data_IF_892970247507
#
_entry.id   IF_892970247507
#
_cell.length_a   1.000
_cell.length_b   1.000
_cell.length_c   1.000
_cell.angle_alpha   90.00
_cell.angle_beta   90.00
_cell.angle_gamma   90.00
#
_symmetry.space_group_name_H-M   'P 1'
#
loop_
_entity.id
_entity.type
_entity.pdbx_description
1 polymer ?
#
# COMPACT_ATOMS: atom_id res chain seq x y z
N UNK A 1 23.43 27.22 -45.58
CA UNK A 1 23.38 27.60 -44.92
C UNK A 1 21.93 26.63 -44.24
N UNK A 2 21.84 25.85 -43.22
CA UNK A 2 21.20 24.95 -42.33
C UNK A 2 21.48 25.31 -41.47
N UNK A 3 20.56 25.71 -40.45
CA UNK A 3 20.49 25.49 -39.43
C UNK A 3 19.43 24.45 -38.03
N UNK A 4 20.33 24.03 -38.27
CA UNK A 4 19.60 22.61 -36.69
C UNK A 4 20.05 22.79 -35.43
N UNK A 5 18.96 23.10 -35.09
CA UNK A 5 19.00 22.85 -33.53
C UNK A 5 18.65 21.73 -32.96
N UNK A 6 19.45 21.07 -32.74
CA UNK A 6 19.29 19.60 -31.56
C UNK A 6 18.28 20.45 -30.64
N UNK A 7 17.05 19.31 -30.42
CA UNK A 7 16.05 19.67 -28.95
C UNK A 7 16.92 18.61 -27.96
N UNK A 8 17.32 18.59 -27.26
CA UNK A 8 17.66 18.12 -25.47
C UNK A 8 16.60 17.37 -24.98
N UNK A 9 16.51 16.28 -24.96
CA UNK A 9 15.89 15.14 -24.36
C UNK A 9 16.91 15.05 -22.81
N UNK A 10 15.46 14.99 -21.73
CA UNK A 10 16.26 14.06 -20.41
C UNK A 10 17.12 15.25 -19.50
N UNK A 11 16.38 15.76 -18.74
CA UNK A 11 16.48 16.76 -17.35
C UNK A 11 15.81 16.40 -16.24
N UNK A 12 14.43 15.59 -16.33
CA UNK A 12 13.71 15.18 -15.08
C UNK A 12 14.22 14.36 -14.32
N UNK A 13 15.53 13.22 -14.23
CA UNK A 13 15.42 11.71 -13.92
C UNK A 13 16.38 11.84 -12.62
N UNK A 14 17.23 13.20 -13.04
CA UNK A 14 18.41 13.15 -11.65
C UNK A 14 18.05 14.06 -10.23
N UNK A 15 17.11 14.53 -10.03
CA UNK A 15 16.67 14.91 -8.61
C UNK A 15 16.66 14.08 -7.72
N UNK A 16 16.89 12.46 -7.46
CA UNK A 16 16.72 11.96 -6.42
C UNK A 16 18.04 11.80 -5.79
N UNK A 17 19.33 12.44 -5.95
CA UNK A 17 20.50 12.43 -4.92
C UNK A 17 21.25 13.32 -4.63
N UNK A 18 20.40 14.67 -4.78
CA UNK A 18 21.31 15.57 -4.24
C UNK A 18 20.85 16.69 -3.15
N UNK A 19 19.36 16.59 -2.50
CA UNK A 19 19.20 17.14 -1.38
C UNK A 19 18.94 16.27 -0.35
N UNK A 20 20.29 16.01 0.50
CA UNK A 20 20.54 15.44 1.64
C UNK A 20 21.98 16.34 2.28
N UNK A 21 22.18 17.02 1.90
CA UNK A 21 23.13 17.95 2.72
C UNK A 21 22.51 19.26 3.09
N UNK A 22 22.47 18.96 4.74
CA UNK A 22 22.35 19.91 5.57
C UNK A 22 21.97 20.21 6.82
N UNK A 23 23.05 19.98 7.75
CA UNK A 23 23.10 19.61 9.21
C UNK A 23 22.72 18.74 10.13
N UNK A 24 23.25 18.26 10.78
CA UNK A 24 24.23 18.05 12.07
C UNK A 24 25.32 16.90 12.02
N UNK A 25 26.36 16.81 12.47
CA UNK A 25 27.65 16.21 13.68
C UNK A 25 27.27 14.87 12.70
N UNK A 26 28.88 14.23 12.25
CA UNK A 26 29.41 13.39 11.72
C UNK A 26 29.56 12.35 12.24
N UNK A 27 28.26 11.34 12.39
CA UNK A 27 28.57 9.61 12.15
C UNK A 27 27.89 9.49 10.88
N UNK A 28 29.51 8.54 10.19
CA UNK A 28 29.49 8.50 8.39
C UNK A 28 27.76 7.68 8.50
N UNK A 29 26.85 7.88 7.65
CA UNK A 29 25.67 7.92 7.08
C UNK A 29 26.46 6.97 6.03
N UNK A 30 26.15 5.81 6.11
CA UNK A 30 26.26 4.83 5.35
C UNK A 30 24.81 4.68 4.82
N UNK A 31 24.52 5.38 3.25
CA UNK A 31 23.06 5.23 2.39
C UNK A 31 22.95 3.52 2.81
N UNK A 32 21.95 3.29 2.95
CA UNK A 32 21.25 1.62 2.52
C UNK A 32 21.55 1.40 1.22
N UNK A 33 22.14 0.16 1.35
CA UNK A 33 22.43 -0.19 0.04
C UNK A 33 20.95 -0.81 -0.95
N UNK A 34 20.79 -0.90 -1.54
CA UNK A 34 19.14 -1.07 -2.61
C UNK A 34 19.52 -2.92 -3.07
N UNK A 35 18.20 -3.69 -2.00
CA UNK A 35 18.29 -5.32 -2.23
C UNK A 35 17.52 -5.47 -3.42
N UNK A 36 17.30 -6.86 -3.71
CA UNK A 36 16.31 -7.30 -4.66
C UNK A 36 14.70 -6.68 -4.06
N UNK A 37 14.39 -6.24 -5.84
CA UNK A 37 12.62 -5.54 -5.44
C UNK A 37 12.74 -4.59 -4.98
N UNK A 38 13.63 -3.80 -5.08
CA UNK A 38 14.17 -2.01 -5.05
C UNK A 38 14.04 -1.79 -3.57
N UNK A 39 13.85 -2.76 -2.01
CA UNK A 39 13.96 -2.68 -0.78
C UNK A 39 14.86 -2.09 -0.45
N UNK A 40 15.16 -1.10 0.92
CA UNK A 40 16.39 -0.46 1.39
C UNK A 40 16.82 -1.76 1.89
N UNK A 41 18.16 -2.01 2.19
CA UNK A 41 18.92 -2.66 2.65
C UNK A 41 19.34 -1.87 3.96
N UNK A 42 18.89 -2.26 4.76
CA UNK A 42 19.05 -2.09 6.43
C UNK A 42 19.50 -2.55 7.16
N UNK A 43 19.86 -3.87 6.63
CA UNK A 43 20.50 -4.79 7.67
C UNK A 43 21.87 -4.66 8.30
N UNK A 44 22.58 -3.87 7.51
CA UNK A 44 24.04 -3.02 8.19
C UNK A 44 23.78 -2.01 9.19
N UNK A 45 22.73 -1.26 9.10
CA UNK A 45 22.69 -0.17 9.64
C UNK A 45 21.79 -0.33 11.50
N UNK A 46 22.61 0.39 11.86
CA UNK A 46 22.63 0.29 13.55
C UNK A 46 20.82 0.88 13.70
N UNK A 47 20.40 0.62 14.83
CA UNK A 47 18.39 1.46 15.21
C UNK A 47 18.48 2.75 14.95
N UNK A 48 19.46 3.06 15.55
CA UNK A 48 19.54 4.57 15.24
C UNK A 48 19.74 5.22 14.28
N UNK A 49 20.60 4.17 13.27
CA UNK A 49 20.69 4.86 11.82
C UNK A 49 19.57 4.68 11.28
N UNK A 50 18.78 2.76 11.00
CA UNK A 50 17.36 2.74 10.60
C UNK A 50 16.85 3.50 10.70
N UNK A 51 16.40 4.25 12.27
CA UNK A 51 15.50 5.23 12.99
C UNK A 51 15.50 6.34 11.79
N UNK A 52 17.07 7.08 11.49
CA UNK A 52 17.11 8.18 10.95
C UNK A 52 16.46 7.92 9.37
N UNK A 53 16.98 6.72 8.99
CA UNK A 53 16.78 6.66 7.62
C UNK A 53 15.77 6.73 7.41
N UNK A 54 14.38 6.14 7.83
CA UNK A 54 13.12 6.02 7.71
C UNK A 54 12.62 7.25 7.89
N UNK A 55 13.00 8.18 9.04
CA UNK A 55 12.62 9.24 10.17
C UNK A 55 12.20 10.40 8.47
N UNK A 56 13.80 10.13 7.92
CA UNK A 56 14.14 10.85 6.55
C UNK A 56 12.84 10.66 5.37
N UNK A 57 12.41 9.70 5.07
CA UNK A 57 11.43 9.34 4.19
C UNK A 57 10.10 9.45 4.38
N UNK A 58 9.46 9.32 5.79
CA UNK A 58 8.34 10.10 6.33
C UNK A 58 8.53 11.66 6.55
N UNK A 59 9.74 12.08 6.68
CA UNK A 59 9.79 13.60 6.37
C UNK A 59 9.95 14.57 5.29
N UNK A 60 10.49 13.38 3.85
CA UNK A 60 10.14 14.18 2.98
C UNK A 60 9.12 14.17 2.33
N UNK A 61 8.06 13.18 2.66
CA UNK A 61 6.51 13.10 2.43
C UNK A 61 5.42 13.88 3.05
N UNK A 62 6.23 14.42 3.95
CA UNK A 62 5.44 15.69 5.14
C UNK A 62 4.31 14.53 6.29
N UNK A 63 5.17 13.59 6.33
CA UNK A 63 4.47 12.78 7.67
C UNK A 63 4.56 12.75 8.45
N UNK A 64 5.88 13.27 8.84
CA UNK A 64 6.75 13.64 9.99
C UNK A 64 7.55 15.07 9.95
N UNK A 65 6.94 15.64 10.99
CA UNK A 65 7.99 17.03 11.41
C UNK A 65 8.72 16.57 12.73
N UNK A 66 8.53 16.44 13.71
CA UNK A 66 8.82 15.79 14.69
C UNK A 66 7.99 15.08 15.72
N UNK A 67 8.48 13.86 15.89
CA UNK A 67 6.91 12.70 16.51
C UNK A 67 7.68 12.62 18.28
N UNK A 68 6.05 12.75 18.83
CA UNK A 68 6.34 13.31 20.70
C UNK A 68 7.08 11.53 21.01
N UNK A 69 7.95 11.62 21.49
CA UNK A 69 8.05 10.10 22.65
C UNK A 69 6.52 9.58 22.60
N UNK A 70 6.30 8.34 21.96
CA UNK A 70 5.52 7.45 22.51
C UNK A 70 4.56 7.50 20.76
N UNK A 71 5.22 8.30 20.08
CA UNK A 71 4.64 8.22 18.84
C UNK A 71 5.08 7.59 17.93
N UNK A 72 4.24 6.73 16.91
CA UNK A 72 4.54 5.75 16.18
C UNK A 72 3.93 6.62 15.01
N UNK A 73 5.27 6.35 14.10
CA UNK A 73 4.61 6.85 12.17
C UNK A 73 5.14 5.75 11.34
N UNK A 74 4.13 5.12 10.65
CA UNK A 74 4.36 3.67 9.61
C UNK A 74 4.39 4.18 8.28
N UNK A 75 5.34 3.36 7.82
CA UNK A 75 6.45 3.56 6.47
C UNK A 75 5.72 1.99 5.40
N UNK A 76 5.40 2.21 4.62
CA UNK A 76 5.01 1.26 3.64
C UNK A 76 6.18 1.01 2.29
N UNK A 77 7.06 0.30 2.57
CA UNK A 77 7.42 0.06 0.88
C UNK A 77 7.13 -1.00 0.07
N UNK A 78 6.47 -0.47 -1.24
CA UNK A 78 5.47 -0.91 -2.15
C UNK A 78 6.90 -1.76 -3.27
N UNK A 79 6.61 -2.81 -3.10
CA UNK A 79 7.27 -4.03 -4.31
C UNK A 79 6.49 -3.77 -5.79
N UNK A 80 6.63 -3.04 -6.81
CA UNK A 80 5.51 -3.16 -8.11
C UNK A 80 5.99 -4.73 -8.02
N UNK A 81 4.78 -5.48 -8.01
CA UNK A 81 3.90 -6.89 -8.39
C UNK A 81 2.75 -6.97 -8.74
N UNK A 82 2.40 -7.83 -9.97
CA UNK A 82 1.26 -7.61 -10.76
C UNK A 82 0.62 -8.75 -10.07
N UNK A 83 -0.66 -8.15 -9.84
CA UNK A 83 -1.84 -8.43 -8.74
C UNK A 83 -2.13 -10.03 -9.33
N UNK A 84 -1.97 -10.54 -10.37
CA UNK A 84 -1.75 -12.03 -11.15
C UNK A 84 -0.38 -12.87 -10.84
N UNK A 85 0.45 -12.34 -10.51
CA UNK A 85 1.74 -13.26 -10.14
C UNK A 85 1.79 -14.00 -9.14
N UNK A 86 0.75 -14.05 -8.10
CA UNK A 86 0.46 -15.64 -7.41
C UNK A 86 -0.64 -16.27 -7.89
N UNK A 87 -1.02 -16.24 -8.92
CA UNK A 87 -2.04 -16.63 -9.24
C UNK A 87 -1.43 -18.24 -9.92
N UNK A 88 0.10 -18.52 -9.96
CA UNK A 88 0.27 -19.43 -11.02
C UNK A 88 0.60 -20.60 -10.48
N UNK A 89 0.87 -20.21 -9.14
CA UNK A 89 1.48 -22.03 -8.52
C UNK A 89 0.67 -21.80 -7.11
N UNK A 90 0.96 -22.66 -5.88
CA UNK A 90 0.62 -22.80 -4.65
C UNK A 90 -0.05 -21.69 -3.69
N UNK A 91 -0.10 -20.51 -4.35
CA UNK A 91 -0.89 -19.65 -3.48
C UNK A 91 -2.07 -18.66 -3.98
N UNK A 92 -2.58 -19.76 -5.11
CA UNK A 92 -3.98 -19.05 -5.57
C UNK A 92 -4.10 -17.66 -5.62
N UNK A 93 -3.70 -16.95 -6.02
CA UNK A 93 -3.93 -15.70 -6.51
C UNK A 93 -4.33 -14.96 -4.95
N UNK A 94 -3.56 -15.04 -4.07
CA UNK A 94 -3.27 -14.35 -2.67
C UNK A 94 -3.00 -13.28 -2.40
N UNK A 95 -2.04 -12.96 -3.34
CA UNK A 95 -1.49 -11.21 -2.95
C UNK A 95 0.24 -12.01 -2.57
N UNK A 96 0.93 -11.56 -3.93
CA UNK A 96 2.76 -11.56 -3.02
C UNK A 96 3.21 -10.41 -1.75
N UNK A 97 3.36 -11.20 -0.90
CA UNK A 97 4.07 -11.08 0.22
C UNK A 97 5.15 -9.87 0.90
N UNK A 98 5.66 -9.96 -0.53
CA UNK A 98 6.93 -8.85 -0.81
C UNK A 98 6.93 -7.42 0.01
N UNK A 99 6.34 -6.92 0.14
CA UNK A 99 6.03 -5.64 0.61
C UNK A 99 6.58 -5.30 1.99
N UNK A 100 7.09 -4.27 2.58
CA UNK A 100 7.44 -4.17 3.69
C UNK A 100 7.13 -2.83 4.49
N UNK A 101 6.57 -3.12 5.64
CA UNK A 101 5.90 -1.93 6.23
C UNK A 101 6.84 -1.67 7.46
N UNK A 102 7.37 -0.86 7.81
CA UNK A 102 7.89 -0.03 9.01
C UNK A 102 7.68 0.37 9.87
N UNK A 103 7.84 0.68 11.06
CA UNK A 103 7.19 1.46 12.48
C UNK A 103 7.97 1.89 12.87
N UNK A 104 8.33 3.24 13.47
CA UNK A 104 9.35 3.75 13.69
C UNK A 104 8.99 4.73 14.87
N UNK A 105 9.42 4.78 16.45
CA UNK A 105 9.04 5.52 17.47
C UNK A 105 10.32 5.89 18.31
N UNK A 106 10.18 6.79 19.40
CA UNK A 106 11.01 6.91 20.44
C UNK A 106 10.03 6.62 21.30
N UNK A 107 11.00 6.09 22.57
CA UNK A 107 10.58 6.09 23.85
C UNK A 107 11.60 6.13 25.08
N UNK A 108 10.91 6.22 26.37
CA UNK A 108 12.21 6.81 27.38
C UNK A 108 12.42 5.34 27.65
N UNK A 109 13.90 4.97 27.98
CA UNK A 109 14.81 3.95 28.81
C UNK A 109 14.13 3.78 30.44
N UNK A 110 14.74 3.35 31.02
CA UNK A 110 14.90 3.31 32.98
C UNK A 110 15.49 4.66 33.28
N UNK A 111 16.38 4.98 32.74
CA UNK A 111 16.85 6.68 33.27
C UNK A 111 16.95 7.50 32.66
N UNK A 112 15.27 7.68 32.10
CA UNK A 112 14.35 8.32 31.22
C UNK A 112 15.10 9.08 30.07
N UNK A 113 16.32 8.28 29.47
CA UNK A 113 16.91 9.05 28.36
C UNK A 113 15.83 8.38 26.89
N UNK A 114 16.00 9.26 25.72
CA UNK A 114 15.15 8.94 24.52
C UNK A 114 15.91 8.22 23.37
N UNK A 115 15.13 6.90 23.55
CA UNK A 115 15.60 5.62 22.85
C UNK A 115 14.90 5.78 21.29
N UNK A 116 15.62 5.40 20.70
CA UNK A 116 15.17 4.94 18.50
C UNK A 116 14.60 4.04 18.59
N UNK A 117 14.01 3.34 18.33
CA UNK A 117 12.55 2.43 18.03
C UNK A 117 12.14 2.08 16.61
N UNK A 118 12.85 1.01 15.96
CA UNK A 118 12.16 0.10 14.23
C UNK A 118 11.86 -1.13 14.40
N UNK A 119 10.83 -1.31 13.69
CA UNK A 119 10.39 -2.67 13.80
C UNK A 119 9.72 -2.64 12.15
N UNK A 120 10.33 -3.93 11.41
CA UNK A 120 10.04 -4.33 10.10
C UNK A 120 9.06 -5.35 10.43
N UNK A 121 7.74 -5.27 9.09
CA UNK A 121 6.51 -6.03 9.00
C UNK A 121 6.87 -6.72 7.72
N UNK A 122 6.41 -7.90 7.16
CA UNK A 122 6.24 -8.21 6.13
C UNK A 122 4.82 -8.27 5.62
N UNK A 123 3.98 -7.38 4.76
CA UNK A 123 2.74 -6.90 4.17
C UNK A 123 2.35 -7.29 2.72
N UNK A 124 1.43 -7.36 2.09
CA UNK A 124 1.10 -7.04 1.14
C UNK A 124 0.08 -5.38 0.42
N UNK A 125 0.68 -4.76 0.25
CA UNK A 125 -0.03 -3.56 -0.06
C UNK A 125 -0.85 -3.49 -1.63
N UNK A 126 -0.66 -4.63 -2.54
CA UNK A 126 -1.02 -4.89 -3.77
C UNK A 126 -2.62 -5.47 -3.50
N UNK A 127 -3.68 -5.68 -4.05
CA UNK A 127 -5.13 -6.08 -4.45
C UNK A 127 -4.70 -7.56 -4.72
N UNK A 128 -5.39 -8.52 -4.78
CA UNK A 128 -5.15 -10.37 -4.44
C UNK A 128 -6.20 -10.34 -5.86
N UNK A 129 -5.10 -11.00 -6.78
CA UNK A 129 -6.15 -11.82 -8.05
C UNK A 129 -7.42 -12.65 -7.62
N UNK A 130 -7.77 -13.06 -6.04
CA UNK A 130 -9.09 -14.06 -5.92
C UNK A 130 -10.06 -12.78 -6.16
N UNK A 131 -10.47 -11.43 -5.85
CA UNK A 131 -11.19 -10.74 -6.01
C UNK A 131 -11.17 -10.11 -7.74
N UNK A 132 -10.80 -10.70 -8.75
CA UNK A 132 -10.42 -10.25 -9.92
C UNK A 132 -11.58 -10.66 -10.58
N UNK A 133 -12.31 -9.83 -11.92
CA UNK A 133 -13.56 -10.53 -11.80
C UNK A 133 -12.81 -11.22 -13.01
N UNK A 134 -11.94 -10.17 -14.13
CA UNK A 134 -11.43 -11.17 -15.26
C UNK A 134 -10.83 -12.61 -14.89
N UNK A 135 -10.70 -12.72 -13.69
CA UNK A 135 -10.30 -14.06 -13.27
C UNK A 135 -11.39 -15.11 -12.58
N UNK A 136 -12.67 -14.29 -12.69
CA UNK A 136 -13.62 -15.25 -11.56
C UNK A 136 -14.25 -16.21 -12.63
N UNK A 137 -14.00 -17.47 -11.75
CA UNK A 137 -14.94 -19.18 -12.40
C UNK A 137 -14.09 -19.73 -13.32
N UNK A 138 -13.22 -18.86 -14.05
CA UNK A 138 -12.30 -19.53 -15.03
C UNK A 138 -11.28 -20.08 -14.98
N UNK A 139 -10.29 -19.84 -13.84
CA UNK A 139 -9.05 -20.50 -13.71
C UNK A 139 -8.95 -21.61 -12.91
N UNK A 140 -8.48 -22.54 -13.49
CA UNK A 140 -7.69 -23.80 -12.33
C UNK A 140 -6.34 -23.83 -13.08
N UNK A 141 -5.31 -23.50 -11.73
CA UNK A 141 -3.62 -23.15 -12.22
C UNK A 141 -3.24 -24.33 -11.07
N UNK A 142 -2.82 -25.60 -11.63
CA UNK A 142 -2.11 -26.59 -11.00
C UNK A 142 -3.05 -27.60 -9.94
N UNK A 143 -4.88 -27.35 -10.40
CA UNK A 143 -5.61 -27.89 -9.14
C UNK A 143 -6.37 -26.95 -8.43
N UNK A 144 -5.67 -25.76 -8.35
CA UNK A 144 -6.40 -24.51 -7.50
C UNK A 144 -7.55 -23.90 -8.55
N UNK A 145 -8.15 -23.18 -7.32
CA UNK A 145 -8.88 -22.23 -8.53
C UNK A 145 -8.60 -21.04 -7.97
N UNK A 146 -8.26 -19.78 -8.50
CA UNK A 146 -8.56 -18.42 -8.47
C UNK A 146 -9.51 -18.00 -8.67
N UNK A 147 -9.82 -16.73 -8.39
CA UNK A 147 -10.82 -15.90 -8.77
C UNK A 147 -12.23 -16.40 -7.77
N UNK A 148 -11.85 -17.01 -6.84
CA UNK A 148 -12.59 -17.98 -5.91
C UNK A 148 -13.83 -17.28 -5.33
N UNK A 149 -13.37 -15.70 -5.16
CA UNK A 149 -14.21 -14.33 -3.98
C UNK A 149 -14.98 -14.14 -5.23
N UNK A 150 -15.94 -13.17 -4.65
CA UNK A 150 -16.55 -12.31 -5.69
C UNK A 150 -15.92 -11.45 -5.84
N UNK A 151 -16.06 -11.09 -6.83
CA UNK A 151 -15.41 -9.39 -7.84
C UNK A 151 -15.84 -8.68 -6.62
N UNK A 152 -14.45 -7.45 -6.50
CA UNK A 152 -14.34 -6.45 -6.03
C UNK A 152 -13.77 -5.54 -6.86
N UNK A 153 -14.04 -4.43 -6.27
CA UNK A 153 -13.83 -2.83 -7.08
C UNK A 153 -15.18 -2.15 -7.61
N UNK A 154 -15.05 -1.45 -8.66
CA UNK A 154 -15.86 -0.05 -9.26
C UNK A 154 -15.42 -0.57 -10.28
N UNK A 155 -15.98 0.37 -11.60
CA UNK A 155 -16.15 0.22 -12.62
C UNK A 155 -15.75 1.85 -13.22
N UNK A 156 -14.61 2.24 -13.32
CA UNK A 156 -14.30 3.63 -13.69
C UNK A 156 -13.81 3.79 -15.53
N UNK A 157 -14.06 2.56 -15.98
CA UNK A 157 -13.88 2.48 -17.60
C UNK A 157 -15.31 2.33 -18.16
N UNK A 158 -16.30 2.13 -17.75
CA UNK A 158 -17.72 1.95 -17.92
C UNK A 158 -17.84 0.66 -18.67
N UNK A 159 -16.37 -0.69 -18.57
CA UNK A 159 -17.23 -1.77 -19.23
C UNK A 159 -17.74 -2.53 -18.96
N UNK A 160 -18.62 -2.58 -18.36
CA UNK A 160 -19.37 -3.51 -17.04
C UNK A 160 -18.38 -4.19 -16.38
N UNK A 161 -17.63 -4.61 -16.15
CA UNK A 161 -16.21 -5.23 -15.19
C UNK A 161 -15.61 -4.23 -14.16
N UNK A 162 -15.44 -5.00 -12.63
CA UNK A 162 -14.82 -4.20 -11.65
C UNK A 162 -13.19 -4.52 -11.58
N UNK A 163 -13.09 -3.18 -11.56
CA UNK A 163 -11.55 -3.10 -11.64
C UNK A 163 -11.13 -2.88 -10.02
N UNK A 164 -10.10 -3.80 -9.52
CA UNK A 164 -9.20 -3.94 -8.55
C UNK A 164 -8.87 -2.51 -8.22
N UNK A 165 -8.79 -1.85 -6.70
CA UNK A 165 -8.24 -0.94 -6.22
C UNK A 165 -6.80 -1.19 -5.37
N UNK A 166 -6.05 -0.11 -6.00
CA UNK A 166 -4.53 0.06 -4.94
C UNK A 166 -4.38 1.45 -4.25
N UNK A 167 -4.14 1.61 -3.26
CA UNK A 167 -3.87 2.23 -2.64
C UNK A 167 -2.98 3.02 -3.47
N UNK A 168 -2.88 4.52 -3.91
CA UNK A 168 -1.57 4.95 -4.67
C UNK A 168 -0.73 5.16 -3.63
N UNK A 169 0.63 5.83 -4.09
CA UNK A 169 1.78 6.26 -3.45
C UNK A 169 1.62 7.90 -2.60
N UNK A 170 1.72 7.74 -1.60
CA UNK A 170 1.42 9.14 -0.25
C UNK A 170 1.58 9.39 0.95
N UNK A 171 1.02 9.71 1.21
CA UNK A 171 0.78 10.25 2.74
C UNK A 171 -0.66 9.93 3.12
N UNK A 172 -0.80 9.74 4.39
CA UNK A 172 -2.26 9.13 4.51
C UNK A 172 -2.59 8.90 5.84
N UNK A 173 -3.65 9.58 7.12
CA UNK A 173 -3.63 9.42 7.95
C UNK A 173 -4.41 7.82 8.55
N UNK A 174 -4.02 7.41 9.32
CA UNK A 174 -4.94 6.19 10.25
C UNK A 174 -5.52 6.15 11.57
N UNK A 175 -6.23 5.81 11.73
CA UNK A 175 -6.70 5.27 13.46
C UNK A 175 -7.05 4.06 13.51
N UNK A 176 -7.12 3.37 14.91
CA UNK A 176 -7.55 2.54 15.22
C UNK A 176 -8.86 2.36 15.13
N UNK A 177 -9.33 1.61 14.79
CA UNK A 177 -10.95 0.82 14.62
C UNK A 177 -11.18 -0.12 14.54
N UNK A 178 -12.29 -0.95 14.01
CA UNK A 178 -13.06 -2.37 14.41
C UNK A 178 -13.67 -2.66 13.13
N UNK A 179 -14.08 -3.43 12.49
CA UNK A 179 -14.53 -4.20 11.72
C UNK A 179 -15.20 -5.42 11.94
N UNK A 180 -16.57 -5.56 11.66
CA UNK A 180 -17.44 -6.74 11.69
C UNK A 180 -16.70 -8.01 10.57
N UNK A 181 -16.51 -7.34 9.84
CA UNK A 181 -16.75 -8.58 8.64
C UNK A 181 -14.88 -8.94 8.79
N UNK A 182 -14.18 -7.71 8.67
CA UNK A 182 -12.53 -8.07 8.80
C UNK A 182 -12.01 -8.37 10.15
N UNK A 183 -10.79 -8.65 10.22
CA UNK A 183 -10.16 -9.13 11.63
C UNK A 183 -10.97 -9.92 12.26
N UNK A 184 -11.61 -11.44 11.59
CA UNK A 184 -12.58 -12.39 12.37
C UNK A 184 -11.96 -12.83 14.56
N UNK A 185 -10.95 -12.53 14.62
CA UNK A 185 -10.40 -12.43 15.63
C UNK A 185 -9.94 -10.94 16.51
N UNK A 186 -10.14 -10.62 16.78
CA UNK A 186 -9.82 -9.02 17.71
C UNK A 186 -10.63 -7.98 17.06
N UNK A 187 -11.20 -8.17 16.06
CA UNK A 187 -12.05 -6.76 15.08
C UNK A 187 -11.41 -5.93 14.55
N UNK A 188 -9.65 -6.07 14.79
CA UNK A 188 -9.22 -4.64 14.93
C UNK A 188 -8.74 -4.53 13.48
N UNK A 189 -8.82 -3.27 12.97
CA UNK A 189 -8.20 -2.53 11.95
C UNK A 189 -7.70 -1.01 12.37
N UNK A 190 -6.79 -0.85 11.73
CA UNK A 190 -6.81 0.56 11.04
C UNK A 190 -7.55 0.63 9.96
N UNK A 191 -8.58 2.31 10.22
CA UNK A 191 -9.25 2.50 8.79
C UNK A 191 -8.85 4.07 8.51
N UNK A 192 -9.00 4.25 7.35
CA UNK A 192 -8.60 5.88 6.80
C UNK A 192 -9.16 6.51 7.43
N UNK A 193 -8.34 7.80 7.78
CA UNK A 193 -9.01 8.77 8.32
C UNK A 193 -9.47 9.90 7.47
N UNK A 194 -10.21 10.22 7.05
CA UNK A 194 -10.69 10.96 5.40
C UNK A 194 -11.90 11.99 5.99
N UNK A 195 -11.87 13.09 5.32
CA UNK A 195 -12.75 14.29 5.75
C UNK A 195 -14.47 14.02 5.11
N UNK A 196 -15.17 13.76 6.02
CA UNK A 196 -16.83 13.16 6.15
C UNK A 196 -16.74 12.03 5.55
N UNK A 197 -16.36 10.38 5.89
CA UNK A 197 -16.29 10.04 4.56
C UNK A 197 -15.98 9.79 3.86
N UNK A 198 -14.84 10.35 3.20
CA UNK A 198 -14.99 10.84 1.40
C UNK A 198 -14.38 9.99 0.81
N UNK A 199 -13.46 8.82 1.93
CA UNK A 199 -12.71 7.68 1.17
C UNK A 199 -11.90 8.17 0.10
N UNK A 200 -10.97 7.10 -0.32
CA UNK A 200 -9.16 7.26 -0.84
C UNK A 200 -9.82 7.08 -2.15
N UNK A 201 -9.20 8.13 -2.84
CA UNK A 201 -9.20 7.73 -4.51
C UNK A 201 -8.10 6.95 -4.61
N UNK A 202 -7.84 5.96 -5.31
CA UNK A 202 -7.56 4.47 -5.64
C UNK A 202 -6.83 4.65 -7.20
N UNK A 203 -6.03 3.79 -7.61
CA UNK A 203 -5.84 3.34 -8.45
C UNK A 203 -6.54 2.44 -9.32
N UNK A 204 -6.82 1.80 -10.55
CA UNK A 204 -7.38 1.02 -10.80
C UNK A 204 -6.94 0.27 -12.06
N UNK A 205 -7.15 -1.07 -12.41
CA UNK A 205 -6.62 -2.03 -13.32
C UNK A 205 -7.15 -2.11 -14.11
N UNK A 206 -8.31 -1.35 -14.77
CA UNK A 206 -9.18 -1.57 -15.77
C UNK A 206 -8.57 -2.42 -17.01
N UNK A 207 -8.00 -2.80 -17.21
CA UNK A 207 -7.25 -3.34 -18.50
C UNK A 207 -6.94 -4.90 -17.98
N UNK A 208 -7.60 -5.10 -16.76
CA UNK A 208 -7.30 -6.35 -16.20
C UNK A 208 -6.15 -7.25 -16.07
N UNK A 209 -4.85 -6.29 -16.68
CA UNK A 209 -3.50 -6.99 -16.86
C UNK A 209 -2.26 -7.20 -15.65
N UNK A 210 -2.98 -6.65 -14.28
CA UNK A 210 -2.92 -7.33 -13.41
C UNK A 210 -1.55 -6.03 -13.02
N UNK A 211 -1.09 -4.82 -13.81
CA UNK A 211 -0.23 -3.80 -13.16
C UNK A 211 -0.79 -2.52 -13.57
N UNK A 212 -0.82 -1.94 -12.39
CA UNK A 212 -1.25 -0.33 -12.12
C UNK A 212 -0.50 0.74 -12.69
N UNK A 213 -0.98 1.29 -14.21
CA UNK A 213 0.16 2.05 -15.06
C UNK A 213 -0.69 3.19 -15.91
N UNK A 214 0.04 3.44 -17.05
CA UNK A 214 -0.61 4.94 -17.09
C UNK A 214 -1.49 4.23 -18.33
N UNK A 215 -1.40 2.94 -18.99
CA UNK A 215 -2.60 2.30 -19.80
C UNK A 215 -3.57 2.27 -19.05
N UNK A 216 -4.34 2.31 -17.99
CA UNK A 216 -5.18 2.50 -17.19
C UNK A 216 -5.58 3.83 -17.35
N UNK A 217 -4.97 4.80 -16.69
CA UNK A 217 -5.23 6.00 -16.62
C UNK A 217 -5.75 6.81 -18.27
N UNK A 218 -5.33 6.06 -19.34
CA UNK A 218 -5.75 6.32 -20.41
C UNK A 218 -7.02 5.72 -20.77
N UNK A 219 -7.14 4.65 -20.67
CA UNK A 219 -9.04 4.13 -20.74
C UNK A 219 -9.76 4.80 -19.97
N UNK A 220 -9.43 5.29 -19.13
CA UNK A 220 -10.52 6.09 -17.87
C UNK A 220 -10.89 7.48 -18.84
N UNK A 221 -9.51 7.63 -19.09
CA UNK A 221 -9.94 8.89 -19.52
C UNK A 221 -10.55 9.23 -20.96
N UNK A 222 -10.45 7.91 -21.74
CA UNK A 222 -11.26 7.79 -23.02
C UNK A 222 -12.55 7.91 -22.37
N UNK A 223 -12.88 6.61 -21.60
CA UNK A 223 -14.46 6.20 -21.02
C UNK A 223 -14.98 8.19 -20.67
N UNK A 224 -14.41 8.82 -19.62
CA UNK A 224 -14.51 10.74 -19.66
C UNK A 224 -14.74 11.15 -20.84
N UNK A 225 -14.22 11.00 -22.22
CA UNK A 225 -14.31 11.65 -23.21
C UNK A 225 -15.70 11.19 -23.89
N UNK A 226 -15.68 10.11 -23.86
CA UNK A 226 -17.21 8.99 -24.11
C UNK A 226 -18.40 9.74 -23.42
N UNK A 227 -18.33 10.07 -22.25
CA UNK A 227 -19.46 10.36 -21.62
C UNK A 227 -19.69 11.45 -22.18
N UNK A 228 -18.66 12.77 -22.34
CA UNK A 228 -18.51 14.20 -22.80
C UNK A 228 -19.18 14.37 -23.70
N UNK A 229 -18.73 12.88 -25.01
CA UNK A 229 -19.39 13.09 -26.35
C UNK A 229 -21.15 12.53 -26.38
N UNK A 230 -21.67 11.70 -25.58
CA UNK A 230 -22.45 11.28 -25.02
C UNK A 230 -23.50 12.57 -24.29
N UNK A 231 -23.38 13.61 -24.26
CA UNK A 231 -23.98 14.50 -23.65
C UNK A 231 -24.10 15.01 -22.13
N UNK A 232 -22.91 14.57 -21.68
CA UNK A 232 -22.60 15.01 -20.35
C UNK A 232 -21.69 16.36 -20.53
N UNK A 233 -21.47 17.08 -19.21
CA UNK A 233 -20.53 18.39 -18.99
C UNK A 233 -19.63 17.85 -18.63
N UNK A 234 -18.45 18.07 -18.60
CA UNK A 234 -16.98 17.84 -17.72
C UNK A 234 -16.89 17.31 -16.28
N UNK A 235 -17.83 18.23 -15.68
CA UNK A 235 -18.14 17.91 -14.48
C UNK A 235 -18.62 16.91 -14.17
N UNK A 236 -19.80 16.53 -14.47
CA UNK A 236 -20.80 15.56 -15.03
C UNK A 236 -20.42 13.73 -14.91
N UNK A 237 -18.94 13.91 -16.17
CA UNK A 237 -17.91 13.21 -16.02
C UNK A 237 -17.31 13.04 -15.38
N UNK A 238 -16.65 13.81 -15.00
CA UNK A 238 -15.78 13.69 -13.87
C UNK A 238 -16.03 12.99 -12.51
N UNK A 239 -17.47 14.07 -11.99
CA UNK A 239 -18.06 13.05 -10.75
C UNK A 239 -18.29 11.69 -11.20
N UNK A 240 -18.75 11.17 -11.97
CA UNK A 240 -18.96 9.63 -11.84
C UNK A 240 -17.79 9.34 -12.27
N UNK A 241 -16.52 9.07 -12.68
CA UNK A 241 -15.42 8.50 -12.54
C UNK A 241 -14.80 8.77 -11.15
N UNK A 242 -14.95 10.18 -10.21
CA UNK A 242 -14.20 10.25 -9.41
C UNK A 242 -15.15 8.71 -8.23
N UNK A 243 -16.60 8.95 -8.35
CA UNK A 243 -17.42 7.63 -7.65
C UNK A 243 -16.51 6.85 -7.93
N UNK A 244 -16.27 6.13 -9.12
CA UNK A 244 -15.91 5.36 -9.12
C UNK A 244 -13.89 4.73 -8.48
N UNK A 245 -13.66 5.72 -8.75
CA UNK A 245 -12.28 5.65 -8.39
C UNK A 245 -12.22 5.69 -6.59
N UNK A 246 -13.56 6.35 -6.46
CA UNK A 246 -13.15 5.93 -4.76
C UNK A 246 -13.60 4.78 -4.15
N UNK A 247 -12.63 4.84 -3.26
CA UNK A 247 -12.71 3.53 -2.02
C UNK A 247 -13.73 3.02 -1.68
N UNK A 248 -14.51 4.58 -0.69
CA UNK A 248 -15.70 4.44 0.14
C UNK A 248 -14.88 3.73 1.31
N UNK A 249 -14.25 4.62 1.76
CA UNK A 249 -13.44 3.73 2.77
C UNK A 249 -13.07 2.40 3.32
N UNK A 250 -12.84 1.81 2.11
CA UNK A 250 -12.62 -0.08 2.03
C UNK A 250 -10.85 0.08 1.76
N UNK A 251 -9.73 0.82 2.26
CA UNK A 251 -8.18 1.14 2.13
C UNK A 251 -8.16 0.44 3.93
N UNK A 252 -7.93 -0.45 4.24
CA UNK A 252 -7.90 -0.88 6.01
C UNK A 252 -6.00 -1.49 5.81
N UNK A 253 -5.74 -1.19 7.10
CA UNK A 253 -4.75 -1.71 7.46
C UNK A 253 -5.39 -3.32 8.41
N UNK A 254 -5.16 -4.39 8.19
CA UNK A 254 -5.71 -5.66 8.59
C UNK A 254 -5.20 -7.20 8.50
N UNK A 255 -5.29 -8.03 9.13
CA UNK A 255 -4.77 -9.23 8.90
C UNK A 255 -5.46 -9.96 7.41
N UNK A 256 -4.33 -10.74 6.45
CA UNK A 256 -5.13 -10.88 5.64
C UNK A 256 -6.06 -11.77 5.57
N UNK A 257 -7.28 -12.01 4.85
CA UNK A 257 -8.67 -13.05 4.87
C UNK A 257 -8.29 -14.04 5.80
N UNK A 258 -9.28 -14.69 6.29
CA UNK A 258 -9.12 -16.05 7.08
C UNK A 258 -9.84 -17.16 6.03
N UNK A 259 -8.86 -18.20 5.95
CA UNK A 259 -9.18 -19.80 5.31
C UNK A 259 -9.33 -20.54 4.33
N UNK A 260 -9.33 -20.72 3.20
CA UNK A 260 -9.57 -21.80 2.14
C UNK A 260 -9.57 -23.28 2.87
N UNK A 261 -10.50 -23.41 2.67
CA UNK A 261 -10.65 -24.93 3.23
C UNK A 261 -10.96 -25.88 1.73
N UNK A 262 -10.77 -27.21 2.15
CA UNK A 262 -10.09 -28.22 0.93
C UNK A 262 -11.63 -28.51 0.88
N UNK A 263 -12.38 -29.69 0.16
CA UNK A 263 -13.44 -30.19 -0.29
C UNK A 263 -13.57 -31.15 1.15
N UNK A 264 -12.68 -31.43 1.71
CA UNK A 264 -12.51 -32.29 3.35
C UNK A 264 -12.84 -31.03 4.39
N UNK A 265 -12.78 -30.16 4.33
CA UNK A 265 -12.91 -29.08 5.46
C UNK A 265 -11.04 -28.96 5.84
N UNK A 266 -10.52 -29.21 5.42
CA UNK A 266 -9.01 -29.30 5.71
C UNK A 266 -8.14 -28.14 5.42
N UNK A 267 -8.21 -26.69 6.24
CA UNK A 267 -7.11 -25.68 6.17
C UNK A 267 -6.25 -25.81 5.38
N UNK A 268 -5.84 -25.19 4.21
CA UNK A 268 -5.59 -25.19 3.13
C UNK A 268 -4.31 -23.94 2.79
N UNK A 269 -5.13 -23.18 3.05
CA UNK A 269 -4.14 -21.47 3.29
C UNK A 269 -4.46 -20.62 4.27
N UNK A 270 -3.69 -19.65 4.82
CA UNK A 270 -3.88 -19.02 6.00
C UNK A 270 -3.75 -17.70 6.03
N UNK A 271 -4.84 -16.57 6.27
CA UNK A 271 -4.72 -15.41 6.25
C UNK A 271 -3.78 -14.39 5.42
N UNK A 272 -4.21 -13.99 4.08
CA UNK A 272 -3.62 -13.81 2.86
C UNK A 272 -3.93 -12.46 2.29
N UNK A 273 -6.08 -12.50 2.15
CA UNK A 273 -6.58 -12.11 1.15
C UNK A 273 -6.85 -10.40 1.21
N UNK A 274 -6.83 -9.70 0.04
CA UNK A 274 -6.43 -8.34 0.54
C UNK A 274 -7.62 -7.64 -1.26
N UNK A 275 -8.35 -6.69 -1.21
CA UNK A 275 -9.45 -6.38 -1.92
C UNK A 275 -8.62 -4.98 -2.47
N UNK A 276 -7.92 -4.32 -1.92
CA UNK A 276 -6.55 -3.33 -2.29
C UNK A 276 -6.17 -2.62 -0.23
N UNK A 277 -6.66 -3.34 0.52
CA UNK A 277 -5.89 -3.28 1.62
C UNK A 277 -4.49 -3.11 2.20
N UNK A 278 -3.91 -2.70 3.18
CA UNK A 278 -2.70 -2.94 3.35
C UNK A 278 -2.65 -4.67 4.51
N UNK A 279 -2.53 -5.64 4.05
CA UNK A 279 -2.42 -7.13 4.75
C UNK A 279 -1.08 -7.55 4.98
N UNK A 280 -1.23 -7.88 6.14
CA UNK A 280 -0.07 -8.64 6.99
C UNK A 280 -0.48 -10.46 6.59
N UNK A 281 0.63 -11.39 6.52
CA UNK A 281 0.32 -12.80 6.64
C UNK A 281 0.29 -13.10 7.78
N UNK A 282 -0.85 -13.84 8.13
CA UNK A 282 -1.20 -14.55 8.94
C UNK A 282 -1.39 -13.69 10.26
N UNK A 283 -2.20 -14.73 11.47
CA UNK A 283 -2.75 -13.79 12.34
C UNK A 283 -1.56 -13.16 13.48
N UNK A 284 -0.55 -13.86 13.51
CA UNK A 284 0.37 -13.60 14.71
C UNK A 284 1.35 -12.68 13.83
N UNK A 285 1.72 -12.49 12.86
CA UNK A 285 2.30 -10.59 12.05
C UNK A 285 1.55 -9.71 12.01
N UNK A 286 0.01 -10.27 11.93
CA UNK A 286 -0.79 -8.87 12.29
C UNK A 286 -1.41 -8.24 13.72
N UNK A 287 -1.06 -9.31 14.70
CA UNK A 287 -0.81 -9.13 16.27
C UNK A 287 0.40 -8.16 16.73
N UNK A 288 1.45 -8.91 15.95
CA UNK A 288 2.70 -8.01 16.04
C UNK A 288 2.85 -6.68 15.72
N UNK A 289 2.21 -6.54 14.81
CA UNK A 289 2.19 -5.35 13.95
C UNK A 289 1.28 -4.21 15.31
N UNK A 290 -0.20 -4.76 15.45
CA UNK A 290 -0.69 -4.06 16.77
C UNK A 290 -0.41 -3.74 17.79
N UNK A 291 0.07 -4.92 17.97
CA UNK A 291 0.59 -4.34 19.38
C UNK A 291 1.79 -3.34 19.57
N UNK A 292 2.97 -3.26 18.54
CA UNK A 292 3.88 -2.60 18.41
C UNK A 292 2.97 -1.18 18.05
N UNK A 293 1.78 -0.92 17.94
CA UNK A 293 1.28 0.32 17.65
C UNK A 293 0.89 0.99 19.33
N UNK A 294 1.49 0.05 20.16
CA UNK A 294 1.02 0.30 21.54
C UNK A 294 0.00 0.54 21.71
N UNK A 295 -0.24 0.36 23.46
CA UNK A 295 -1.42 0.81 23.94
C UNK A 295 -1.75 2.25 24.07
N UNK A 296 -3.26 2.45 23.82
CA UNK A 296 -3.90 3.50 23.10
C UNK A 296 -3.90 4.83 24.58
N UNK A 297 -4.08 3.88 25.81
CA UNK A 297 -4.09 4.53 27.11
C UNK A 297 -2.57 4.79 27.56
N UNK A 298 -1.61 4.09 27.11
CA UNK A 298 -0.02 4.49 27.14
C UNK A 298 0.63 5.32 26.47
N UNK A 299 0.05 5.32 25.49
CA UNK A 299 0.51 6.32 24.45
C UNK A 299 0.49 7.33 23.85
N UNK A 300 -1.21 7.79 24.31
CA UNK A 300 -2.20 8.88 24.03
C UNK A 300 -2.28 9.26 22.07
N UNK A 301 -1.72 7.90 21.88
CA UNK A 301 -1.76 8.15 20.43
C UNK A 301 -3.18 7.67 19.70
N UNK A 302 -4.26 7.92 18.81
CA UNK A 302 -5.43 7.30 18.42
C UNK A 302 -5.08 7.36 16.86
N UNK A 303 -4.21 8.23 15.98
CA UNK A 303 -3.50 8.55 15.20
C UNK A 303 -2.45 8.17 14.83
N UNK A 304 -2.33 7.85 13.28
CA UNK A 304 -1.00 6.95 12.75
C UNK A 304 -0.83 7.70 11.25
N UNK A 305 0.13 8.67 10.95
CA UNK A 305 0.53 9.11 9.94
C UNK A 305 1.20 7.95 9.35
N UNK A 306 0.75 7.46 7.82
CA UNK A 306 1.34 6.71 6.84
C UNK A 306 1.98 7.04 6.09
N UNK A 307 3.01 6.93 5.26
CA UNK A 307 3.88 7.46 4.36
C UNK A 307 4.11 5.42 3.65
N UNK A 308 3.07 5.71 2.29
CA UNK A 308 3.66 4.34 0.93
C UNK A 308 4.57 5.47 0.07
N UNK A 309 5.05 4.35 -0.17
CA UNK A 309 6.36 4.73 -0.94
C UNK A 309 6.43 2.94 -2.21
N UNK A 310 5.83 3.53 -3.48
CA UNK A 310 6.54 2.61 -4.50
C UNK A 310 7.93 2.23 -5.03
N UNK A 311 8.58 1.22 -4.96
CA UNK A 311 9.98 1.26 -5.44
C UNK A 311 10.44 1.28 -6.49
N UNK A 312 11.09 1.84 -7.58
CA UNK A 312 11.39 1.22 -8.79
C UNK A 312 11.65 0.31 -8.97
N UNK A 313 11.13 -0.42 -9.92
CA UNK A 313 11.67 -2.09 -10.64
C UNK A 313 13.75 -1.79 -10.93
#
# INVERSE_FOLDING_TARGET
LASTTPTNTTVAQQGWLVNMRAQTQEQERIPPVIIRGGLPDTLPLTTDQKYDYYASVARSRNAMQETPVGHRTIIGFRVITPTNADSTDRAAGMGVYDDMVVMIWKERDRAGNEVKRVKHFTANTEPSAQYDQALMGTRKENGLTIGRKHAEGRDPDGDGRRDLGRLPDGKYTYERSSSATLGTIGRRILRPVTENDSGIMVDRDVNHDGSFNDVDSQQIAEYKARLIRSGRTEAQAQAIINRELNSQETIYFHRGGAITRDRNDNITAQDTYSAACQTFPGREKFDEFWDTLGEEQVTGQRTFEYVLVTLPQ
#
